data_IF_226179283095
#
_entry.id   IF_226179283095
#
_cell.length_a   1.000
_cell.length_b   1.000
_cell.length_c   1.000
_cell.angle_alpha   90.00
_cell.angle_beta   90.00
_cell.angle_gamma   90.00
#
_symmetry.space_group_name_H-M   'P 1'
#
loop_
_entity.id
_entity.type
_entity.pdbx_description
1 polymer ?
#
# COMPACT_ATOMS: atom_id res chain seq x y z
N UNK A 1 -8.88 -12.79 -13.25
CA UNK A 1 -8.07 -11.07 -12.87
C UNK A 1 -8.22 -10.76 -11.27
N UNK A 2 -6.69 -11.00 -10.52
CA UNK A 2 -6.60 -11.38 -9.35
C UNK A 2 -7.41 -10.28 -8.62
N UNK A 3 -7.46 -10.65 -6.97
CA UNK A 3 -8.23 -9.86 -5.85
C UNK A 3 -6.71 -10.04 -4.97
N UNK A 4 -7.38 -8.83 -3.72
CA UNK A 4 -6.42 -8.62 -2.61
C UNK A 4 -6.81 -10.02 -2.03
N UNK A 5 -5.70 -10.60 -0.95
CA UNK A 5 -6.50 -11.33 0.04
C UNK A 5 -6.32 -10.77 1.17
N UNK A 6 -7.63 -10.74 2.11
CA UNK A 6 -7.89 -10.16 3.20
C UNK A 6 -7.99 -11.44 4.37
N UNK A 7 -7.06 -10.79 5.18
CA UNK A 7 -7.07 -11.84 6.63
C UNK A 7 -8.46 -11.56 7.41
N UNK A 8 -8.87 -12.26 8.30
CA UNK A 8 -9.73 -12.30 9.27
C UNK A 8 -9.41 -10.38 9.84
N UNK A 9 -10.50 -10.23 10.09
CA UNK A 9 -10.84 -8.77 11.07
C UNK A 9 -10.73 -7.46 9.68
N UNK A 10 -10.20 -7.74 9.01
CA UNK A 10 -9.76 -6.56 7.61
C UNK A 10 -10.90 -6.91 6.54
N UNK A 11 -11.36 -8.21 6.23
CA UNK A 11 -12.45 -8.13 5.61
C UNK A 11 -13.32 -6.99 5.00
N UNK A 12 -13.48 -5.98 4.29
CA UNK A 12 -13.98 -5.05 3.27
C UNK A 12 -15.68 -5.17 3.75
N UNK A 13 -16.62 -4.30 4.41
CA UNK A 13 -17.78 -4.22 4.92
C UNK A 13 -17.89 -5.02 6.28
N UNK A 14 -16.91 -5.37 6.90
CA UNK A 14 -16.74 -5.30 7.99
C UNK A 14 -15.51 -4.79 8.98
N UNK A 15 -15.41 -4.11 8.31
CA UNK A 15 -14.83 -2.67 8.75
C UNK A 15 -14.69 -1.48 8.99
N UNK A 16 -14.28 -0.89 10.03
CA UNK A 16 -14.86 1.02 9.95
C UNK A 16 -14.77 1.55 9.15
N UNK A 17 -13.57 1.46 8.01
CA UNK A 17 -12.98 2.23 6.92
C UNK A 17 -12.92 1.32 5.86
N UNK A 18 -13.09 1.72 4.47
CA UNK A 18 -12.70 1.22 3.76
C UNK A 18 -12.40 1.85 2.27
N UNK A 19 -11.56 2.22 1.54
CA UNK A 19 -10.86 2.38 0.06
C UNK A 19 -10.48 1.38 -0.61
N UNK A 20 -10.27 1.82 -2.00
CA UNK A 20 -10.05 0.89 -3.19
C UNK A 20 -9.55 2.17 -4.44
N UNK A 21 -8.36 1.66 -4.53
CA UNK A 21 -8.00 2.61 -6.08
C UNK A 21 -7.32 1.78 -6.83
N UNK A 22 -7.43 2.00 -8.37
CA UNK A 22 -6.53 1.15 -9.47
C UNK A 22 -6.86 1.97 -10.35
N UNK A 23 -5.41 2.08 -10.98
CA UNK A 23 -4.88 1.85 -12.58
C UNK A 23 -4.71 1.30 -13.22
N UNK A 24 -5.39 0.88 -14.77
CA UNK A 24 -4.64 0.78 -15.90
C UNK A 24 -3.83 0.96 -16.67
N UNK A 25 -2.53 0.91 -17.30
CA UNK A 25 -2.16 1.93 -17.95
C UNK A 25 -0.96 1.18 -18.65
N UNK A 26 -1.01 1.44 -19.31
CA UNK A 26 -0.26 0.75 -21.13
C UNK A 26 1.44 1.38 -21.11
N UNK A 27 2.21 0.15 -21.38
CA UNK A 27 3.65 0.40 -21.21
C UNK A 27 4.83 0.29 -20.62
N UNK A 28 4.07 -0.27 -19.53
CA UNK A 28 4.66 -0.50 -18.25
C UNK A 28 4.37 -1.92 -17.74
N UNK A 29 5.42 -2.60 -17.22
CA UNK A 29 5.02 -3.94 -16.32
C UNK A 29 5.07 -4.32 -15.09
N UNK A 30 4.63 -4.83 -14.19
CA UNK A 30 4.80 -5.12 -12.88
C UNK A 30 5.80 -5.57 -12.12
N UNK A 31 7.30 -5.60 -13.46
CA UNK A 31 8.40 -5.97 -12.61
C UNK A 31 8.87 -4.47 -12.66
N UNK A 32 8.46 -3.72 -13.66
CA UNK A 32 8.88 -2.05 -13.89
C UNK A 32 8.35 -1.30 -12.36
N UNK A 33 7.26 -1.57 -11.95
CA UNK A 33 6.70 -1.05 -10.78
C UNK A 33 7.31 -1.51 -9.99
N UNK A 34 7.26 -3.20 -9.49
CA UNK A 34 7.74 -3.73 -8.54
C UNK A 34 8.29 -2.86 -7.09
N UNK A 35 9.82 -2.56 -7.81
CA UNK A 35 11.31 -1.98 -7.10
C UNK A 35 10.82 -0.88 -6.55
N UNK A 36 9.90 0.46 -7.21
CA UNK A 36 9.52 1.06 -6.30
C UNK A 36 8.35 0.91 -5.22
N UNK A 37 7.85 0.20 -5.90
CA UNK A 37 6.55 -0.19 -4.51
C UNK A 37 7.28 -1.05 -3.04
N UNK A 38 8.45 -2.12 -3.76
CA UNK A 38 8.96 -2.94 -2.84
C UNK A 38 10.10 -2.23 -1.77
N UNK A 39 9.94 -1.05 -2.27
CA UNK A 39 11.47 -0.21 -1.28
C UNK A 39 10.93 0.84 -0.40
N UNK A 40 10.66 0.79 0.46
CA UNK A 40 10.09 1.91 1.16
C UNK A 40 10.62 3.36 1.22
N UNK A 41 12.10 3.21 1.19
CA UNK A 41 12.62 4.29 1.24
C UNK A 41 12.93 5.32 -0.22
N UNK A 42 12.23 4.80 -1.23
CA UNK A 42 11.86 5.02 -2.54
C UNK A 42 10.47 6.15 -2.12
N UNK A 43 9.41 5.77 -1.59
CA UNK A 43 8.23 6.30 -1.73
C UNK A 43 8.05 7.57 -1.76
N UNK A 44 9.12 8.19 -1.21
CA UNK A 44 9.18 10.17 -0.75
C UNK A 44 9.47 10.67 -1.72
N UNK A 45 10.45 10.01 -2.83
CA UNK A 45 10.45 10.33 -4.02
C UNK A 45 9.13 10.48 -4.87
N UNK A 46 8.37 10.14 -4.78
CA UNK A 46 7.37 10.30 -5.44
C UNK A 46 5.86 10.36 -5.07
N UNK A 47 5.65 10.23 -3.80
CA UNK A 47 4.73 10.08 -3.09
C UNK A 47 5.21 10.72 -1.61
N UNK A 48 4.01 12.04 -1.80
CA UNK A 48 4.53 13.75 -0.68
C UNK A 48 4.28 12.78 0.75
N UNK A 49 3.16 12.19 0.75
CA UNK A 49 2.59 11.69 1.91
C UNK A 49 3.13 10.38 3.07
N UNK A 50 4.12 10.12 2.42
CA UNK A 50 5.65 8.93 2.64
C UNK A 50 6.93 9.66 3.32
N UNK A 51 7.18 9.58 4.38
CA UNK A 51 8.71 10.09 5.22
C UNK A 51 8.73 8.95 6.24
N UNK A 52 10.53 9.48 6.70
CA UNK A 52 11.08 8.62 7.73
C UNK A 52 10.64 6.98 7.43
N UNK A 53 10.89 6.43 6.26
CA UNK A 53 10.82 4.87 6.24
C UNK A 53 11.82 4.00 6.69
N UNK A 54 12.28 2.91 7.90
CA UNK A 54 13.12 2.35 8.31
C UNK A 54 12.36 1.15 8.46
N UNK A 55 13.32 0.08 8.69
CA UNK A 55 13.55 -1.10 8.84
C UNK A 55 13.63 -1.64 10.69
N UNK A 56 13.45 -2.63 10.94
CA UNK A 56 13.68 -3.02 12.33
C UNK A 56 14.79 -4.37 11.95
N UNK A 57 15.18 -5.05 13.14
CA UNK A 57 15.96 -5.92 13.08
C UNK A 57 17.34 -6.75 11.75
N UNK A 58 18.02 -5.23 11.71
CA UNK A 58 18.53 -4.96 10.52
C UNK A 58 18.38 -5.57 8.74
N UNK A 59 16.81 -5.55 8.64
CA UNK A 59 16.63 -6.14 7.39
C UNK A 59 16.46 -4.60 6.62
N UNK A 60 15.38 -4.89 5.32
CA UNK A 60 15.77 -3.89 4.66
C UNK A 60 16.89 -4.16 3.11
N UNK A 61 16.96 -3.28 2.43
CA UNK A 61 16.23 -2.09 1.88
C UNK A 61 14.65 -2.37 1.38
N UNK A 62 14.09 -3.59 0.90
CA UNK A 62 13.20 -4.25 0.70
C UNK A 62 12.42 -5.04 1.18
N UNK A 63 10.71 -4.76 0.93
CA UNK A 63 9.71 -5.70 1.68
C UNK A 63 10.57 -6.86 1.61
N UNK A 64 9.65 -7.65 2.68
CA UNK A 64 10.01 -9.23 2.60
C UNK A 64 8.48 -9.53 3.94
N UNK A 65 8.74 -10.95 3.50
CA UNK A 65 7.52 -11.39 4.59
C UNK A 65 7.49 -11.75 5.66
N UNK A 66 6.82 -11.23 6.62
CA UNK A 66 7.00 -11.26 7.70
C UNK A 66 8.20 -9.70 8.38
N UNK A 67 8.70 -9.50 7.67
CA UNK A 67 9.72 -7.95 7.82
C UNK A 67 8.91 -6.97 8.61
N UNK A 68 9.09 -6.33 9.95
CA UNK A 68 8.89 -5.13 10.56
C UNK A 68 9.28 -3.79 9.92
N UNK A 69 8.79 -2.88 9.87
CA UNK A 69 9.07 -1.74 9.12
C UNK A 69 8.20 -0.25 9.88
N UNK A 70 8.83 0.99 10.01
CA UNK A 70 8.00 2.01 10.30
C UNK A 70 8.45 2.94 8.83
N UNK A 71 6.81 3.59 8.77
CA UNK A 71 6.59 4.82 7.84
C UNK A 71 6.05 5.91 8.64
N UNK A 72 5.81 6.86 8.11
CA UNK A 72 5.02 8.62 8.65
C UNK A 72 4.44 8.26 7.36
N UNK A 73 2.96 8.50 7.13
CA UNK A 73 1.96 9.12 6.26
C UNK A 73 0.97 10.17 6.92
N UNK A 74 0.58 10.78 6.30
CA UNK A 74 0.20 12.17 6.48
C UNK A 74 0.70 12.93 7.80
N UNK A 75 1.94 12.64 7.92
CA UNK A 75 2.28 13.24 9.24
C UNK A 75 2.05 12.17 10.70
N UNK A 76 1.66 11.10 10.17
CA UNK A 76 1.46 10.34 11.54
C UNK A 76 2.50 8.88 11.65
N UNK A 77 2.75 8.56 12.71
CA UNK A 77 4.20 7.48 12.64
C UNK A 77 3.12 6.07 12.67
N UNK A 78 3.55 5.10 11.19
CA UNK A 78 2.75 3.88 11.18
C UNK A 78 3.92 2.96 11.63
N UNK A 79 3.58 2.30 12.88
CA UNK A 79 4.12 0.72 12.23
C UNK A 79 3.60 -0.40 11.73
N UNK A 80 4.75 -1.12 11.19
CA UNK A 80 4.00 -2.20 10.22
C UNK A 80 4.61 -3.80 10.36
N UNK A 81 3.98 -4.29 10.06
CA UNK A 81 4.51 -5.79 9.67
C UNK A 81 3.78 -6.13 8.40
N UNK A 82 4.66 -6.68 7.54
CA UNK A 82 4.67 -7.16 6.39
C UNK A 82 4.06 -8.77 6.20
N UNK A 83 2.42 -8.86 6.14
CA UNK A 83 1.61 -10.08 5.70
C UNK A 83 1.27 -10.79 4.66
N UNK A 84 1.90 -10.34 3.79
CA UNK A 84 2.04 -11.03 2.34
C UNK A 84 2.71 -10.40 1.12
N UNK A 85 3.73 -11.35 0.79
CA UNK A 85 5.01 -10.61 -0.13
C UNK A 85 5.06 -11.36 -1.09
N UNK A 86 4.79 -11.23 -2.35
CA UNK A 86 5.35 -12.13 -3.73
C UNK A 86 5.10 -11.19 -4.42
N UNK A 87 6.63 -11.49 -5.21
CA UNK A 87 7.25 -10.69 -6.23
C UNK A 87 6.53 -10.80 -7.31
N UNK A 88 6.40 -9.91 -8.43
CA UNK A 88 5.84 -10.35 -9.89
C UNK A 88 6.71 -11.23 -10.54
N UNK A 89 5.81 -11.95 -11.46
CA UNK A 89 6.54 -12.66 -12.23
C UNK A 89 5.55 -12.68 -14.28
N UNK A 90 6.31 -13.29 -14.80
CA UNK A 90 5.41 -13.29 -16.11
C UNK A 90 3.99 -14.13 -15.94
N UNK A 91 3.90 -15.01 -15.37
CA UNK A 91 3.24 -15.33 -14.59
C UNK A 91 2.01 -15.26 -13.30
N UNK A 92 2.52 -14.78 -12.44
CA UNK A 92 2.11 -14.09 -10.86
C UNK A 92 2.38 -12.74 -10.67
N UNK A 93 0.95 -12.22 -10.37
CA UNK A 93 1.17 -11.50 -9.92
C UNK A 93 1.65 -10.99 -8.65
N UNK A 94 2.15 -9.78 -8.63
CA UNK A 94 3.10 -9.13 -7.26
C UNK A 94 2.08 -8.71 -6.11
N UNK A 95 1.99 -9.51 -4.89
CA UNK A 95 1.14 -9.24 -4.01
C UNK A 95 2.63 -8.43 -2.85
N UNK A 96 1.43 -7.00 -1.96
CA UNK A 96 2.43 -7.14 -0.94
C UNK A 96 1.40 -6.52 0.17
N UNK A 97 1.04 -6.80 1.21
CA UNK A 97 0.46 -6.15 2.51
C UNK A 97 0.95 -6.15 3.56
N UNK A 98 0.79 -5.39 4.77
CA UNK A 98 1.40 -4.99 5.52
C UNK A 98 -0.01 -4.76 6.61
N UNK A 99 -0.36 -5.20 8.23
CA UNK A 99 -0.59 -4.85 8.73
C UNK A 99 -0.01 -3.30 9.51
N UNK A 100 -0.40 -2.37 9.41
CA UNK A 100 -0.01 -1.11 10.14
C UNK A 100 -0.91 -0.42 10.95
N UNK A 101 -0.48 -0.37 12.12
CA UNK A 101 -0.76 0.80 13.44
C UNK A 101 -0.55 2.10 13.87
N UNK A 102 -1.37 2.42 14.34
CA UNK A 102 -0.42 3.51 15.41
C UNK A 102 -1.44 3.85 16.33
N UNK A 103 -0.91 4.43 17.78
CA UNK A 103 -1.44 4.27 19.18
C UNK A 103 -1.61 3.09 19.61
N UNK A 104 -1.35 3.18 21.14
CA UNK A 104 -1.34 2.10 21.95
C UNK A 104 -2.30 0.89 21.61
N UNK A 105 -1.96 -0.11 21.84
CA UNK A 105 -3.43 -1.15 21.74
C UNK A 105 -4.35 -1.20 22.81
N UNK A 106 -5.45 -1.22 22.55
CA UNK A 106 -6.90 -0.44 23.37
C UNK A 106 -7.12 0.88 23.91
N UNK A 107 -6.02 1.94 23.29
CA UNK A 107 -6.07 3.06 23.30
C UNK A 107 -7.21 3.57 22.36
N UNK A 108 -8.39 4.94 22.49
CA UNK A 108 -9.10 5.18 21.84
C UNK A 108 -8.71 5.62 20.43
N UNK A 109 -7.34 6.33 20.36
CA UNK A 109 -6.53 6.94 19.24
C UNK A 109 -6.50 5.77 18.03
N UNK A 110 -6.31 4.62 18.93
CA UNK A 110 -6.00 3.18 17.56
C UNK A 110 -6.21 2.96 16.69
N UNK A 111 -5.46 2.87 15.79
CA UNK A 111 -5.70 2.92 14.18
C UNK A 111 -5.26 1.66 14.22
N UNK A 112 -5.98 0.76 13.59
CA UNK A 112 -5.09 -0.46 12.54
C UNK A 112 -5.62 -0.53 11.48
N UNK A 113 -4.68 -0.92 10.37
CA UNK A 113 -4.82 -0.93 9.24
C UNK A 113 -4.46 -2.37 8.49
N UNK A 114 -4.75 -2.41 7.02
CA UNK A 114 -4.47 -3.41 6.20
C UNK A 114 -4.23 -2.56 5.15
N UNK A 115 -3.09 -2.32 4.65
CA UNK A 115 -3.01 -1.81 3.73
C UNK A 115 -2.32 -2.89 2.23
N UNK A 116 -2.99 -3.14 1.48
CA UNK A 116 -2.47 -4.10 0.48
C UNK A 116 -2.71 -3.87 -1.09
N UNK A 117 -1.17 -3.98 -1.80
CA UNK A 117 -1.12 -4.19 -3.39
C UNK A 117 -1.26 -5.07 -4.02
N UNK A 118 -1.90 -5.14 -5.54
CA UNK A 118 -1.44 -6.09 -6.33
C UNK A 118 -1.09 -5.55 -7.48
N UNK A 119 -0.28 -5.60 -8.18
CA UNK A 119 0.59 -5.76 -9.32
C UNK A 119 0.10 -6.75 -10.38
N UNK A 120 -0.19 -6.79 -11.33
CA UNK A 120 -0.49 -7.78 -12.77
C UNK A 120 -0.21 -7.08 -14.05
N UNK A 121 0.43 -7.85 -14.52
CA UNK A 121 0.52 -7.80 -16.19
C UNK A 121 -0.93 -8.02 -16.81
N UNK A 122 -0.68 -7.28 -17.83
CA UNK A 122 -2.03 -8.16 -18.55
C UNK A 122 -1.65 -7.92 -20.05
N UNK A 123 -2.82 -8.23 -21.20
CA UNK A 123 -2.69 -8.25 -22.20
C UNK A 123 -2.08 -7.19 -22.93
N UNK A 124 -1.92 -7.11 -24.04
CA UNK A 124 -1.47 -5.70 -24.98
C UNK A 124 -0.58 -4.66 -24.23
N UNK A 125 0.32 -5.14 -23.20
CA UNK A 125 1.49 -4.68 -22.70
C UNK A 125 0.71 -3.86 -21.93
N UNK A 126 0.14 -3.85 -20.86
CA UNK A 126 -0.54 -2.99 -19.86
C UNK A 126 -0.46 -3.99 -18.53
N UNK A 127 -0.11 -3.00 -17.46
CA UNK A 127 -0.06 -3.19 -15.77
C UNK A 127 -1.61 -2.75 -15.58
N UNK A 128 -2.18 -3.58 -14.66
CA UNK A 128 -3.27 -3.26 -13.24
C UNK A 128 -2.22 -3.00 -12.42
N UNK A 129 -2.60 -1.77 -11.69
CA UNK A 129 -1.86 -1.73 -10.41
C UNK A 129 -3.11 -1.43 -9.92
N UNK A 130 -3.69 -2.21 -8.36
CA UNK A 130 -4.66 -2.07 -7.51
C UNK A 130 -4.10 -1.86 -6.32
N UNK A 131 -4.63 -0.89 -5.38
CA UNK A 131 -4.31 -0.88 -3.64
C UNK A 131 -5.66 -0.45 -3.12
N UNK A 132 -5.65 -1.23 -2.04
CA UNK A 132 -6.91 -1.20 -1.25
C UNK A 132 -6.63 -1.32 0.41
N UNK A 133 -7.27 -0.24 1.14
CA UNK A 133 -7.25 -0.52 2.47
C UNK A 133 -8.26 -0.61 3.44
N UNK A 134 -7.86 -1.58 4.54
CA UNK A 134 -9.15 -1.62 5.25
C UNK A 134 -8.72 -0.93 6.56
N UNK A 135 -9.78 -0.35 7.36
CA UNK A 135 -9.32 0.32 8.26
C UNK A 135 -9.97 -0.28 9.70
N UNK A 136 -9.90 0.18 10.81
CA UNK A 136 -10.83 -0.19 12.28
C UNK A 136 -10.02 0.35 13.12
N UNK A 137 -10.81 1.02 14.32
CA UNK A 137 -10.75 2.11 15.04
C UNK A 137 -11.53 3.83 14.81
N UNK A 138 -11.41 4.09 16.04
CA UNK A 138 -12.36 5.20 16.01
C UNK A 138 -11.66 6.17 15.00
N UNK A 139 -10.32 6.25 14.96
CA UNK A 139 -9.58 7.35 13.40
C UNK A 139 -10.40 6.93 12.34
N UNK A 140 -10.51 5.72 12.30
CA UNK A 140 -11.07 5.13 10.74
C UNK A 140 -12.10 5.34 10.75
N UNK A 141 -13.44 5.60 11.75
CA UNK A 141 -14.80 5.72 11.62
C UNK A 141 -14.63 7.48 11.42
N UNK A 142 -13.64 8.37 11.57
CA UNK A 142 -13.60 9.98 11.48
C UNK A 142 -13.66 9.72 9.49
N UNK A 143 -12.52 9.06 9.77
CA UNK A 143 -12.12 9.14 8.00
C UNK A 143 -13.36 8.72 7.25
N UNK A 144 -14.00 7.81 7.66
CA UNK A 144 -14.96 7.28 6.89
C UNK A 144 -16.20 8.23 6.50
N UNK A 145 -16.34 9.06 7.99
CA UNK A 145 -17.31 9.80 7.74
C UNK A 145 -16.70 11.33 6.92
N UNK A 146 -15.77 11.54 6.47
CA UNK A 146 -15.04 12.44 5.48
C UNK A 146 -15.61 12.54 4.18
N UNK A 147 -15.80 13.47 3.50
CA UNK A 147 -16.33 13.89 2.14
C UNK A 147 -15.65 14.99 1.41
N UNK A 148 -14.65 14.51 0.56
CA UNK A 148 -14.33 13.20 -0.30
C UNK A 148 -13.47 12.61 1.14
N UNK A 149 -13.43 11.32 1.27
CA UNK A 149 -12.44 10.23 2.32
C UNK A 149 -11.23 10.81 1.74
N UNK A 150 -10.31 11.47 2.92
CA UNK A 150 -9.00 11.52 2.12
C UNK A 150 -7.90 10.27 1.82
N UNK A 151 -8.91 9.53 2.45
CA UNK A 151 -7.71 7.44 1.86
C UNK A 151 -7.81 7.60 0.31
N UNK A 152 -8.80 7.90 -0.23
CA UNK A 152 -9.33 7.44 -1.63
C UNK A 152 -8.40 8.99 -2.34
N UNK A 153 -8.14 9.92 -1.99
CA UNK A 153 -7.00 10.53 -2.66
C UNK A 153 -5.47 10.56 -2.78
N UNK A 154 -5.68 10.54 -1.28
CA UNK A 154 -3.95 10.03 -0.55
C UNK A 154 -3.60 8.49 -1.56
N UNK A 155 -4.27 7.73 -1.53
CA UNK A 155 -4.07 6.53 -2.70
C UNK A 155 -4.11 6.64 -3.96
N UNK A 156 -5.10 7.59 -4.75
CA UNK A 156 -4.76 8.15 -5.62
C UNK A 156 -3.25 8.91 -6.54
N UNK A 157 -2.72 9.58 -5.00
CA UNK A 157 -1.83 10.44 -4.86
C UNK A 157 -0.17 9.14 -5.41
N UNK A 158 -0.76 8.21 -4.64
CA UNK A 158 0.17 7.01 -4.23
C UNK A 158 0.34 6.58 -5.75
N UNK A 159 -0.42 6.12 -6.56
CA UNK A 159 -0.31 4.98 -7.36
C UNK A 159 -0.40 6.20 -8.67
N UNK A 160 -0.71 7.77 -9.13
CA UNK A 160 0.18 8.37 -9.79
C UNK A 160 1.55 8.97 -10.02
N UNK A 161 2.03 8.98 -9.09
CA UNK A 161 3.46 9.11 -8.27
C UNK A 161 4.21 8.20 -8.69
N UNK A 162 3.59 6.67 -8.78
CA UNK A 162 4.51 5.60 -8.74
C UNK A 162 4.67 5.25 -10.51
N UNK A 163 3.26 5.50 -11.05
CA UNK A 163 3.49 5.71 -12.51
C UNK A 163 4.35 6.02 -13.08
N UNK A 164 4.20 7.93 -12.58
CA UNK A 164 5.39 8.75 -13.22
C UNK A 164 6.07 8.61 -12.76
N UNK A 165 7.02 7.68 -11.56
CA UNK A 165 7.95 7.60 -11.29
C UNK A 165 8.69 6.09 -12.33
N UNK A 166 7.87 5.07 -12.24
CA UNK A 166 8.35 3.96 -13.45
C UNK A 166 8.24 4.30 -14.47
N UNK A 167 7.44 5.18 -15.58
CA UNK A 167 7.78 5.99 -17.01
C UNK A 167 8.88 6.48 -16.86
N UNK A 168 9.62 7.53 -15.93
CA UNK A 168 10.58 8.21 -15.84
C UNK A 168 11.98 7.37 -15.38
N UNK A 169 11.86 6.52 -14.81
CA UNK A 169 13.06 5.32 -14.94
C UNK A 169 12.91 4.41 -16.62
N UNK A 170 11.99 4.59 -17.33
CA UNK A 170 12.20 3.87 -18.67
C UNK A 170 12.69 4.79 -19.73
N UNK A 171 12.74 5.82 -19.67
CA UNK A 171 13.01 7.00 -20.62
C UNK A 171 14.42 7.40 -20.58
#
# INVERSE_FOLDING_TARGET
MNAIHWPEGFVPGFTDNYCSNEVIVAGLTAEEIWPLLATPSLWPTYYKNSANARFYDNKGPILEQDVRFYFETFGFPVESRVTEYVAPSTDEAGRVSWHGWAGEEGAADRLDVLHAWLVENLPDNRVRILTQEAQNGNPAKDLAKAHPNPMINGHQDWLDGLVAAARAKKA
#
